data_IF_247037564930
#
_entry.id   IF_247037564930
#
_cell.length_a   1.000
_cell.length_b   1.000
_cell.length_c   1.000
_cell.angle_alpha   90.00
_cell.angle_beta   90.00
_cell.angle_gamma   90.00
#
_symmetry.space_group_name_H-M   'P 1'
#
loop_
_entity.id
_entity.type
_entity.pdbx_description
1 polymer ?
#
# COMPACT_ATOMS: atom_id res chain seq x y z
N UNK A 1 34.31 0.24 24.02
CA UNK A 1 33.95 1.47 24.11
C UNK A 1 33.61 2.17 22.75
N UNK A 2 32.13 2.50 22.40
CA UNK A 2 32.14 3.40 21.02
C UNK A 2 33.16 5.28 21.47
N UNK A 3 33.66 5.50 20.77
CA UNK A 3 34.05 6.67 20.38
C UNK A 3 33.29 7.55 20.85
N UNK A 4 33.59 8.80 21.21
CA UNK A 4 32.69 10.14 21.69
C UNK A 4 31.95 10.47 20.33
N UNK A 5 33.09 10.17 19.28
CA UNK A 5 32.94 10.40 18.17
C UNK A 5 31.32 9.94 17.30
N UNK A 6 31.35 8.66 17.05
CA UNK A 6 29.99 7.68 17.04
C UNK A 6 28.65 7.72 18.24
N UNK A 7 28.88 8.72 19.58
CA UNK A 7 28.03 8.92 20.26
C UNK A 7 27.81 10.49 19.97
N UNK A 8 28.29 11.09 19.38
CA UNK A 8 27.74 12.43 18.67
C UNK A 8 26.92 12.35 17.80
N UNK A 9 27.91 11.35 16.91
CA UNK A 9 26.86 11.14 15.46
C UNK A 9 25.16 10.77 15.56
N UNK A 10 25.43 9.41 16.33
CA UNK A 10 23.99 8.61 16.79
C UNK A 10 22.87 9.88 17.09
N UNK A 11 23.76 10.34 18.13
CA UNK A 11 22.96 11.59 18.58
C UNK A 11 22.22 12.73 17.29
N UNK A 12 23.46 13.33 16.50
CA UNK A 12 22.55 13.93 15.42
C UNK A 12 21.50 13.17 14.73
N UNK A 13 21.76 12.08 15.00
CA UNK A 13 20.70 11.07 13.66
C UNK A 13 19.52 10.93 14.46
N UNK A 14 19.33 11.56 16.09
CA UNK A 14 17.96 11.80 16.68
C UNK A 14 17.58 12.87 16.23
N UNK A 15 15.74 12.84 15.72
CA UNK A 15 15.35 13.55 16.26
C UNK A 15 14.79 14.20 17.51
N UNK A 16 15.16 15.14 18.27
CA UNK A 16 15.11 14.70 19.85
C UNK A 16 14.80 13.61 20.32
N UNK A 17 14.53 12.82 21.60
CA UNK A 17 14.77 12.33 22.19
C UNK A 17 13.89 10.66 21.55
N UNK A 18 13.57 10.92 20.26
CA UNK A 18 13.70 9.97 18.92
C UNK A 18 14.87 8.76 18.84
N UNK A 19 14.99 7.20 18.97
CA UNK A 19 16.20 6.55 18.69
C UNK A 19 15.99 6.74 17.22
N UNK A 20 17.16 6.84 16.71
CA UNK A 20 17.68 6.61 14.64
C UNK A 20 16.85 5.33 14.72
N UNK A 21 15.97 5.30 13.46
CA UNK A 21 15.20 5.00 12.26
C UNK A 21 16.40 3.90 12.20
N UNK A 22 16.83 2.48 12.64
CA UNK A 22 17.68 2.07 11.96
C UNK A 22 17.42 1.61 10.32
N UNK A 23 16.42 1.43 9.65
CA UNK A 23 16.06 1.40 8.48
C UNK A 23 15.83 2.68 7.79
N UNK A 24 15.86 3.25 7.21
CA UNK A 24 15.39 4.50 6.06
C UNK A 24 14.78 4.08 5.63
N UNK A 25 13.30 4.40 5.43
CA UNK A 25 12.56 3.96 4.61
C UNK A 25 12.62 5.69 3.41
N UNK A 26 12.64 5.10 2.31
CA UNK A 26 13.22 6.13 1.21
C UNK A 26 11.55 6.86 0.80
N UNK A 27 10.50 6.33 1.15
CA UNK A 27 9.50 7.00 0.99
C UNK A 27 7.98 7.78 2.28
N UNK A 28 8.19 9.64 1.71
CA UNK A 28 7.44 9.94 2.98
C UNK A 28 6.23 8.82 3.36
N UNK A 29 5.62 8.25 2.42
CA UNK A 29 3.95 7.38 2.28
C UNK A 29 3.98 6.64 1.42
N UNK A 30 3.09 5.64 1.51
CA UNK A 30 2.70 4.93 0.40
C UNK A 30 2.29 5.63 -1.26
N UNK A 31 1.43 6.44 -1.05
CA UNK A 31 1.16 7.29 -2.13
C UNK A 31 2.73 7.72 -2.94
N UNK A 32 3.37 8.39 -1.98
CA UNK A 32 5.24 8.79 -2.63
C UNK A 32 5.75 7.29 -2.82
N UNK A 33 5.45 6.62 -2.68
CA UNK A 33 6.06 5.31 -2.95
C UNK A 33 5.39 4.62 -4.64
N UNK A 34 3.95 5.27 -4.63
CA UNK A 34 3.75 4.53 -6.05
C UNK A 34 3.68 5.73 -7.67
N UNK A 35 3.97 7.31 -6.49
CA UNK A 35 4.11 8.26 -7.76
C UNK A 35 6.23 7.84 -8.36
N UNK A 36 6.89 7.67 -6.51
CA UNK A 36 8.28 7.41 -7.09
C UNK A 36 8.45 6.40 -7.82
N UNK A 37 7.99 5.32 -7.64
CA UNK A 37 7.90 3.99 -8.48
C UNK A 37 7.74 4.05 -9.91
N UNK A 38 6.50 4.91 -10.41
CA UNK A 38 6.47 5.24 -11.63
C UNK A 38 7.46 6.30 -12.37
N UNK A 39 8.34 7.20 -11.93
CA UNK A 39 9.23 7.97 -12.02
C UNK A 39 10.24 7.11 -12.31
N UNK A 40 11.21 6.25 -11.75
CA UNK A 40 11.79 5.39 -11.61
C UNK A 40 11.89 4.47 -12.67
N UNK A 41 10.88 3.45 -12.58
CA UNK A 41 10.17 1.99 -13.20
C UNK A 41 9.15 2.12 -13.90
N UNK A 42 8.67 3.32 -14.59
CA UNK A 42 7.38 3.24 -15.54
C UNK A 42 6.93 2.02 -16.43
N UNK A 43 8.21 1.90 -17.58
CA UNK A 43 7.93 0.73 -18.14
C UNK A 43 8.30 -1.02 -17.55
N UNK A 44 8.70 -0.84 -16.54
CA UNK A 44 8.86 -2.13 -15.75
C UNK A 44 7.38 -2.65 -15.16
N UNK A 45 7.69 -3.96 -15.30
CA UNK A 45 6.28 -5.05 -15.03
C UNK A 45 6.33 -4.69 -13.06
N UNK A 46 5.01 -4.89 -12.66
CA UNK A 46 4.91 -5.06 -11.17
C UNK A 46 4.05 -6.42 -11.19
N UNK A 47 3.19 -6.55 -11.82
CA UNK A 47 2.41 -8.16 -12.04
C UNK A 47 2.79 -8.74 -13.46
N UNK A 48 3.66 -9.31 -13.57
CA UNK A 48 4.48 -10.19 -14.47
C UNK A 48 3.00 -10.38 -15.73
N UNK A 49 1.88 -11.71 -14.84
CA UNK A 49 1.02 -12.36 -15.85
C UNK A 49 0.23 -11.46 -16.05
N UNK A 50 -0.16 -10.26 -15.73
CA UNK A 50 -0.86 -9.49 -16.11
C UNK A 50 -0.59 -8.55 -17.20
N UNK A 51 0.60 -8.29 -17.26
CA UNK A 51 1.63 -7.06 -18.44
C UNK A 51 1.21 -5.42 -17.99
N UNK A 52 1.46 -5.71 -16.34
CA UNK A 52 1.04 -4.34 -15.45
C UNK A 52 2.48 -3.63 -15.18
N UNK A 53 2.68 -2.70 -16.08
CA UNK A 53 3.64 -2.35 -15.46
C UNK A 53 3.45 -1.28 -14.56
N UNK A 54 4.71 -0.68 -13.84
CA UNK A 54 4.62 0.48 -12.89
C UNK A 54 3.96 1.60 -13.06
N UNK A 55 3.99 2.21 -14.45
CA UNK A 55 2.95 3.39 -15.20
C UNK A 55 1.47 3.19 -15.29
N UNK A 56 1.13 1.56 -15.40
CA UNK A 56 -0.12 1.16 -15.43
C UNK A 56 -1.09 1.31 -14.51
N UNK A 57 -0.43 0.54 -13.10
CA UNK A 57 -0.70 0.59 -12.06
C UNK A 57 -0.77 2.21 -11.30
N UNK A 58 0.12 3.05 -11.91
CA UNK A 58 -0.10 4.36 -11.73
C UNK A 58 -1.17 4.87 -11.81
N UNK A 59 -1.40 4.73 -13.42
CA UNK A 59 -2.28 5.63 -13.74
C UNK A 59 -4.12 4.88 -13.54
N UNK A 60 -4.11 3.65 -13.21
CA UNK A 60 -5.25 3.03 -12.37
C UNK A 60 -5.08 3.54 -11.00
N UNK A 61 -4.37 3.64 -10.15
CA UNK A 61 -4.52 4.16 -8.90
C UNK A 61 -4.96 5.76 -8.98
N UNK A 62 -4.53 6.77 -9.58
CA UNK A 62 -5.02 7.94 -10.01
C UNK A 62 -6.28 7.95 -10.78
N UNK A 63 -7.03 7.06 -11.60
CA UNK A 63 -8.36 6.81 -11.77
C UNK A 63 -9.42 6.63 -10.70
N UNK A 64 -8.44 5.39 -9.75
CA UNK A 64 -9.53 5.29 -8.74
C UNK A 64 -9.52 6.04 -8.06
N UNK A 65 -8.53 7.06 -7.07
CA UNK A 65 -8.42 8.25 -5.99
C UNK A 65 -9.65 9.18 -7.00
N UNK A 66 -9.70 9.71 -8.28
CA UNK A 66 -10.82 10.27 -8.71
C UNK A 66 -11.99 9.95 -8.66
N UNK A 67 -12.46 8.13 -9.36
CA UNK A 67 -13.42 7.47 -9.26
C UNK A 67 -13.77 8.09 -7.31
N UNK A 68 -13.19 7.62 -6.24
CA UNK A 68 -13.28 7.38 -5.54
C UNK A 68 -13.66 9.05 -4.57
N UNK A 69 -13.17 10.45 -5.37
CA UNK A 69 -13.79 11.42 -4.99
C UNK A 69 -14.87 11.89 -5.27
N UNK A 70 -15.02 11.39 -6.59
CA UNK A 70 -16.74 11.42 -7.05
C UNK A 70 -17.60 10.50 -6.41
N UNK A 71 -17.65 9.67 -5.45
CA UNK A 71 -18.17 8.97 -4.76
C UNK A 71 -18.29 9.35 -3.33
N UNK A 72 -17.66 10.56 -3.03
CA UNK A 72 -17.70 11.71 -1.89
C UNK A 72 -16.71 11.65 -1.08
N UNK A 73 -15.78 10.45 -1.00
CA UNK A 73 -14.67 9.71 -0.04
C UNK A 73 -13.93 10.78 -0.07
N UNK A 74 -13.40 11.51 1.19
CA UNK A 74 -12.31 12.23 1.48
C UNK A 74 -11.11 11.66 2.01
N UNK A 75 -9.97 12.12 1.88
CA UNK A 75 -8.97 12.38 2.93
C UNK A 75 -9.19 11.78 4.11
N UNK A 76 -8.50 10.44 4.85
CA UNK A 76 -8.66 10.06 5.84
C UNK A 76 -9.89 9.01 6.15
N UNK A 77 -10.60 9.06 5.03
CA UNK A 77 -12.07 8.26 5.58
C UNK A 77 -11.23 6.96 5.28
N UNK A 78 -12.18 6.01 5.76
CA UNK A 78 -12.01 4.25 5.95
C UNK A 78 -12.84 3.56 4.82
N UNK A 79 -11.84 2.78 3.89
CA UNK A 79 -13.09 2.18 2.99
C UNK A 79 -12.59 0.53 3.45
N UNK A 80 -13.83 -0.26 3.24
CA UNK A 80 -13.61 -1.63 3.82
C UNK A 80 -13.72 -2.19 2.45
N UNK A 81 -12.68 -3.19 2.04
CA UNK A 81 -12.57 -4.07 0.90
C UNK A 81 -13.13 -5.87 1.41
N UNK A 82 -14.04 -5.64 0.76
CA UNK A 82 -14.39 -7.31 0.54
C UNK A 82 -14.48 -8.18 -0.38
N UNK A 83 -13.53 -9.29 -0.78
CA UNK A 83 -13.31 -10.11 -1.89
C UNK A 83 -13.08 -9.63 -3.48
N UNK A 84 -11.87 -8.43 -3.47
CA UNK A 84 -11.74 -8.36 -4.69
C UNK A 84 -11.02 -9.37 -5.38
N UNK A 85 -11.15 -9.85 -6.56
CA UNK A 85 -10.01 -10.93 -6.63
C UNK A 85 -9.00 -10.06 -7.62
N UNK A 86 -7.92 -10.42 -7.67
CA UNK A 86 -6.63 -10.51 -8.16
C UNK A 86 -6.59 -10.02 -9.21
N UNK A 87 -6.02 -8.56 -10.60
CA UNK A 87 -5.26 -7.69 -9.08
C UNK A 87 -6.36 -6.72 -8.71
N UNK A 88 -7.57 -6.47 -8.79
CA UNK A 88 -8.43 -5.52 -8.25
C UNK A 88 -8.04 -4.86 -7.23
N UNK A 89 -8.21 -5.56 -5.85
CA UNK A 89 -7.90 -5.22 -4.25
C UNK A 89 -6.58 -4.98 -4.59
N UNK A 90 -5.17 -5.53 -5.40
CA UNK A 90 -3.98 -4.22 -5.11
C UNK A 90 -4.00 -2.96 -5.70
N UNK A 91 -4.70 -2.90 -6.90
CA UNK A 91 -4.38 -1.56 -7.90
C UNK A 91 -5.56 -0.99 -6.93
N UNK A 92 -6.61 -1.44 -6.28
CA UNK A 92 -7.49 -0.45 -5.26
C UNK A 92 -6.68 0.10 -4.07
N UNK A 93 -6.03 -0.42 -3.36
CA UNK A 93 -5.07 -0.29 -2.52
C UNK A 93 -4.21 1.05 -2.63
N UNK A 94 -3.81 0.97 -3.87
CA UNK A 94 -2.74 1.95 -4.79
C UNK A 94 -3.59 3.24 -4.77
N UNK A 95 -4.96 3.11 -5.27
CA UNK A 95 -5.78 4.41 -5.65
C UNK A 95 -6.58 4.96 -4.12
N UNK A 96 -6.62 4.44 -3.21
CA UNK A 96 -7.35 4.54 -1.51
C UNK A 96 -6.03 5.56 -1.17
N UNK A 97 -4.78 4.68 -1.46
CA UNK A 97 -3.66 5.89 -0.71
C UNK A 97 -3.27 6.94 -1.79
N UNK A 98 -3.96 7.31 -3.02
CA UNK A 98 -3.37 8.18 -3.73
C UNK A 98 -4.19 9.19 -3.33
N UNK A 99 -5.72 8.99 -3.16
CA UNK A 99 -6.50 9.60 -2.79
C UNK A 99 -6.13 10.38 -0.68
N UNK A 100 -5.29 9.40 -0.39
CA UNK A 100 -4.61 9.53 1.48
C UNK A 100 -5.74 9.14 2.30
N UNK A 101 -7.05 8.11 1.61
CA UNK A 101 -7.64 7.40 2.21
C UNK A 101 -7.26 5.91 3.67
N UNK A 102 -7.56 5.56 3.66
CA UNK A 102 -7.31 4.49 4.62
C UNK A 102 -7.93 3.30 4.12
N UNK A 103 -7.33 1.95 4.08
CA UNK A 103 -8.24 0.82 3.46
C UNK A 103 -8.58 -0.32 4.72
N UNK A 104 -9.20 -0.59 4.98
CA UNK A 104 -9.81 -1.92 5.82
C UNK A 104 -9.91 -3.22 5.15
N UNK A 105 -9.20 -4.23 5.59
CA UNK A 105 -9.61 -5.69 5.93
C UNK A 105 -9.57 -6.39 6.51
N UNK A 106 -10.43 -7.61 6.05
CA UNK A 106 -11.18 -8.38 7.00
C UNK A 106 -10.18 -9.75 7.03
N UNK A 107 -9.53 -10.28 8.28
CA UNK A 107 -8.89 -11.42 8.38
C UNK A 107 -9.87 -12.61 8.43
N UNK A 108 -9.74 -12.50 9.84
CA UNK A 108 -10.57 -13.63 10.51
C UNK A 108 -11.74 -12.97 10.76
N UNK A 109 -13.05 -13.26 10.80
CA UNK A 109 -14.07 -12.45 11.38
C UNK A 109 -15.35 -12.12 10.59
N UNK A 110 -16.36 -11.33 10.90
CA UNK A 110 -17.34 -11.19 10.62
C UNK A 110 -17.48 -9.61 10.37
N UNK A 111 -17.78 -9.58 8.70
CA UNK A 111 -17.90 -8.20 8.22
C UNK A 111 -18.88 -7.15 8.91
N UNK A 112 -20.46 -7.42 9.80
CA UNK A 112 -21.14 -6.98 10.09
C UNK A 112 -20.54 -6.32 11.49
N UNK A 113 -19.48 -6.85 11.74
CA UNK A 113 -18.90 -6.39 13.29
C UNK A 113 -18.27 -5.40 12.57
N UNK A 114 -17.02 -5.44 11.76
CA UNK A 114 -16.21 -4.81 10.97
C UNK A 114 -17.21 -3.34 10.81
N UNK A 115 -17.87 -3.48 10.24
CA UNK A 115 -18.65 -2.41 9.97
C UNK A 115 -19.19 -1.39 11.07
N UNK A 116 -19.80 -2.25 11.98
CA UNK A 116 -20.46 -2.05 13.08
C UNK A 116 -19.25 -0.78 14.02
N UNK A 117 -18.01 -0.84 14.28
CA UNK A 117 -16.91 -0.80 14.88
C UNK A 117 -16.31 -0.10 14.61
N UNK A 118 -15.83 -0.17 12.71
CA UNK A 118 -14.98 0.83 11.75
C UNK A 118 -15.57 2.03 11.70
N UNK A 119 -16.71 1.78 10.95
CA UNK A 119 -17.93 2.84 10.52
C UNK A 119 -17.64 3.35 9.48
N UNK A 120 -17.11 2.54 8.37
CA UNK A 120 -16.55 2.83 6.92
C UNK A 120 -17.34 3.80 5.49
N UNK A 121 -16.38 4.58 5.20
CA UNK A 121 -17.53 5.65 4.74
C UNK A 121 -17.75 4.97 3.56
N UNK A 122 -17.25 3.78 2.74
CA UNK A 122 -17.66 3.41 1.62
C UNK A 122 -17.01 1.72 2.06
N UNK A 123 -17.49 0.58 1.19
CA UNK A 123 -17.70 -0.81 0.89
C UNK A 123 -17.55 -1.11 -0.17
N UNK A 124 -16.72 -2.17 -0.52
CA UNK A 124 -16.19 -2.02 -2.16
C UNK A 124 -15.95 -3.93 -1.77
N UNK A 125 -17.36 -4.38 -3.27
CA UNK A 125 -17.16 -6.11 -2.96
C UNK A 125 -17.07 -6.16 -4.19
N UNK A 126 -17.18 -7.69 -4.68
CA UNK A 126 -17.01 -8.65 -5.63
C UNK A 126 -18.33 -7.77 -6.72
N UNK A 127 -19.15 -7.14 -6.19
CA UNK A 127 -20.87 -7.09 -6.89
C UNK A 127 -19.92 -5.54 -7.44
N UNK A 128 -19.23 -5.13 -7.32
CA UNK A 128 -18.37 -3.55 -7.95
C UNK A 128 -17.50 -3.39 -8.95
N UNK A 129 -18.16 -4.01 -10.26
CA UNK A 129 -17.49 -3.93 -11.63
C UNK A 129 -16.20 -2.93 -11.36
N UNK A 130 -15.32 -3.11 -10.58
CA UNK A 130 -13.90 -2.04 -10.42
C UNK A 130 -13.50 -1.64 -11.94
N UNK A 131 -12.85 -1.92 -12.29
CA UNK A 131 -12.16 -1.69 -13.30
C UNK A 131 -13.00 -0.63 -14.35
N UNK A 132 -14.18 -1.79 -14.72
CA UNK A 132 -15.48 -0.86 -15.53
C UNK A 132 -15.56 0.58 -15.22
N UNK A 133 -15.88 0.81 -13.69
CA UNK A 133 -16.15 1.77 -13.15
C UNK A 133 -15.14 2.82 -13.25
N UNK A 134 -13.63 2.93 -13.24
CA UNK A 134 -12.58 3.70 -13.20
C UNK A 134 -12.48 3.97 -14.32
N UNK A 135 -12.50 3.39 -15.06
CA UNK A 135 -11.78 3.46 -16.95
C UNK A 135 -12.35 4.94 -17.33
N UNK A 136 -13.40 5.17 -16.78
CA UNK A 136 -14.30 6.79 -17.36
C UNK A 136 -13.58 7.95 -16.74
N UNK A 137 -12.20 7.71 -15.42
CA UNK A 137 -12.17 8.87 -14.87
C UNK A 137 -10.83 9.13 -15.25
N UNK A 138 -10.43 10.35 -15.10
CA UNK A 138 -8.69 10.59 -15.45
C UNK A 138 -7.55 10.19 -14.86
N UNK A 139 -6.82 10.04 -15.28
CA UNK A 139 -5.76 9.61 -15.75
C UNK A 139 -4.62 10.09 -14.44
N UNK A 140 -5.03 11.19 -13.86
CA UNK A 140 -4.18 12.05 -12.92
C UNK A 140 -5.40 12.82 -12.10
N UNK A 141 -4.62 12.33 -10.98
CA UNK A 141 -5.30 13.19 -9.97
C UNK A 141 -4.88 14.12 -8.82
N UNK A 142 -5.20 15.01 -8.90
CA UNK A 142 -4.70 16.28 -7.99
C UNK A 142 -5.35 16.02 -6.48
N UNK A 143 -3.96 15.69 -5.74
CA UNK A 143 -4.54 15.48 -4.11
C UNK A 143 -4.47 16.91 -3.30
N UNK A 144 -5.30 16.79 -2.68
CA UNK A 144 -5.81 17.77 -1.95
C UNK A 144 -5.23 17.54 -0.60
N UNK A 145 -4.24 16.37 -0.36
CA UNK A 145 -4.40 16.24 1.03
C UNK A 145 -2.49 15.42 1.08
N UNK A 146 -1.83 15.54 1.77
CA UNK A 146 -0.32 14.44 1.73
C UNK A 146 -0.35 13.95 3.15
N UNK A 147 -0.65 12.88 3.22
CA UNK A 147 0.12 11.60 4.40
C UNK A 147 1.42 11.80 4.58
N UNK A 148 1.03 11.79 6.25
CA UNK A 148 2.31 11.32 7.08
C UNK A 148 3.03 10.25 7.11
N UNK A 149 4.19 10.16 7.66
CA UNK A 149 4.64 8.58 7.63
C UNK A 149 3.66 8.18 8.59
N UNK A 150 3.20 8.68 9.63
CA UNK A 150 2.82 8.18 10.98
C UNK A 150 1.06 8.00 10.83
N UNK A 151 0.47 8.54 9.46
CA UNK A 151 -0.98 8.70 9.54
C UNK A 151 -0.73 7.44 9.04
N UNK A 152 -2.46 6.89 9.48
CA UNK A 152 -3.57 6.07 9.48
C UNK A 152 -2.93 5.35 7.93
N UNK A 153 -2.58 3.93 7.35
CA UNK A 153 -3.26 3.95 6.04
C UNK A 153 -3.71 2.59 6.02
N UNK A 154 -4.02 1.46 7.44
CA UNK A 154 -4.72 0.39 7.30
C UNK A 154 -5.22 0.50 8.35
N UNK A 155 -6.26 -0.65 8.81
CA UNK A 155 -6.52 -1.01 9.43
C UNK A 155 -6.79 -2.39 8.97
N UNK A 156 -6.18 -3.59 9.54
CA UNK A 156 -6.49 -5.15 9.97
C UNK A 156 -7.22 -5.69 10.90
N UNK A 157 -8.65 -6.42 10.58
CA UNK A 157 -9.59 -6.64 11.30
C UNK A 157 -9.78 -8.12 11.47
N UNK A 158 -9.19 -8.67 12.71
CA UNK A 158 -8.83 -9.84 12.78
C UNK A 158 -9.40 -10.07 14.29
N UNK A 159 -10.61 -10.82 14.29
CA UNK A 159 -11.31 -11.67 16.06
C UNK A 159 -11.64 -10.25 16.75
N UNK A 160 -12.68 -9.59 16.12
CA UNK A 160 -13.57 -8.47 17.06
C UNK A 160 -12.66 -7.34 17.18
N UNK A 161 -11.50 -7.26 16.73
CA UNK A 161 -10.38 -5.70 16.97
C UNK A 161 -9.63 -5.50 15.80
N UNK A 162 -9.26 -4.22 16.06
CA UNK A 162 -8.95 -3.67 14.70
C UNK A 162 -7.28 -3.35 14.78
N UNK A 163 -6.80 -3.54 14.28
CA UNK A 163 -4.69 -3.35 14.28
C UNK A 163 -5.20 -2.26 13.10
N UNK A 164 -4.80 -0.77 13.91
CA UNK A 164 -4.22 0.32 12.88
C UNK A 164 -2.76 -0.08 12.33
N UNK A 165 -2.62 0.32 11.35
CA UNK A 165 -1.18 0.35 10.35
C UNK A 165 -1.03 1.74 10.12
N UNK A 166 0.28 2.36 10.07
CA UNK A 166 0.72 3.70 9.70
C UNK A 166 1.64 3.33 8.56
N UNK A 167 1.41 4.44 7.23
CA UNK A 167 2.40 4.14 5.97
C UNK A 167 3.59 3.78 6.68
N UNK A 168 4.43 4.37 7.39
CA UNK A 168 5.75 3.67 8.47
C UNK A 168 5.43 1.91 8.30
N UNK A 169 4.51 1.63 9.51
CA UNK A 169 4.62 0.12 9.30
C UNK A 169 4.82 -0.66 8.03
N UNK A 170 4.16 -0.13 7.48
CA UNK A 170 3.78 -0.88 5.91
C UNK A 170 5.13 -1.12 5.47
N UNK A 171 5.83 0.16 4.91
CA UNK A 171 6.90 0.44 4.18
C UNK A 171 8.08 -0.13 4.72
N UNK A 172 8.28 -0.14 6.30
CA UNK A 172 9.60 -0.75 7.28
C UNK A 172 9.34 -2.06 6.85
N UNK A 173 8.06 -2.43 7.04
CA UNK A 173 8.21 -4.14 6.60
C UNK A 173 8.41 -4.76 5.22
N UNK A 174 8.29 -4.10 4.28
CA UNK A 174 8.53 -4.41 2.51
C UNK A 174 9.86 -3.81 2.89
N UNK A 175 10.65 -2.85 3.29
CA UNK A 175 11.84 -2.67 3.46
C UNK A 175 12.79 -3.93 4.00
N UNK A 176 12.62 -4.36 4.98
CA UNK A 176 13.06 -5.15 5.78
C UNK A 176 12.87 -6.56 5.22
N UNK A 177 12.21 -6.83 4.57
CA UNK A 177 11.49 -7.80 3.64
C UNK A 177 12.65 -8.17 2.05
N UNK A 178 12.33 -7.32 1.95
CA UNK A 178 13.37 -7.02 0.35
C UNK A 178 14.97 -7.57 0.44
N UNK A 179 15.22 -6.25 1.91
CA UNK A 179 16.74 -7.22 2.46
C UNK A 179 16.95 -8.19 2.29
N UNK A 180 15.86 -8.74 3.55
CA UNK A 180 15.89 -10.33 4.16
C UNK A 180 16.48 -11.47 2.65
N UNK A 181 16.11 -11.14 1.84
CA UNK A 181 15.70 -12.14 1.07
C UNK A 181 16.53 -11.52 -0.40
N UNK A 182 17.33 -10.34 -0.16
CA UNK A 182 17.76 -9.69 -1.21
C UNK A 182 17.12 -9.80 -2.67
N UNK A 183 15.93 -9.11 -2.14
CA UNK A 183 14.75 -9.16 -3.57
C UNK A 183 15.10 -7.74 -3.89
N UNK A 184 15.76 -7.81 -5.38
CA UNK A 184 15.76 -6.70 -6.62
C UNK A 184 15.43 -7.00 -7.68
N UNK A 185 15.08 -5.77 -8.53
CA UNK A 185 14.30 -5.57 -10.04
C UNK A 185 14.48 -6.74 -11.03
N UNK A 186 15.70 -7.22 -10.91
CA UNK A 186 16.15 -8.20 -12.08
C UNK A 186 15.82 -9.65 -11.29
N UNK A 187 14.85 -9.71 -10.98
CA UNK A 187 14.54 -11.01 -9.86
C UNK A 187 12.61 -10.82 -10.13
N UNK A 188 12.64 -12.27 -10.36
CA UNK A 188 10.89 -12.29 -10.42
C UNK A 188 10.77 -13.24 -9.41
N UNK A 189 9.16 -13.14 -8.59
CA UNK A 189 9.24 -13.74 -7.43
C UNK A 189 7.75 -14.44 -8.16
N UNK A 190 6.93 -15.68 -7.19
CA UNK A 190 5.95 -15.87 -7.28
C UNK A 190 5.23 -16.57 -5.67
N UNK A 191 3.72 -15.31 -5.57
CA UNK A 191 3.31 -15.17 -4.55
C UNK A 191 1.75 -15.39 -5.01
N UNK A 192 0.86 -16.11 -4.33
CA UNK A 192 -0.32 -16.37 -4.46
C UNK A 192 -1.16 -15.86 -3.27
N UNK A 193 -1.36 -15.41 -3.13
CA UNK A 193 -2.35 -14.79 -0.99
C UNK A 193 -3.66 -14.66 -1.07
N UNK A 194 -4.82 -14.87 -0.78
CA UNK A 194 -5.79 -13.66 -0.46
C UNK A 194 -5.81 -12.59 0.29
N UNK A 195 -6.50 -11.80 -0.12
CA UNK A 195 -6.50 -10.19 0.21
C UNK A 195 -7.10 -9.94 1.88
N UNK A 196 -6.79 -10.97 2.49
CA UNK A 196 -7.25 -11.26 4.02
C UNK A 196 -6.04 -11.77 5.33
N UNK A 197 -5.14 -11.04 4.55
CA UNK A 197 -3.61 -11.27 5.70
C UNK A 197 -2.40 -10.19 5.23
N UNK A 198 -1.91 -10.16 6.09
CA UNK A 198 -0.87 -8.99 6.51
C UNK A 198 0.00 -9.33 5.57
N UNK A 199 0.46 -11.33 5.32
CA UNK A 199 1.34 -11.58 4.14
C UNK A 199 0.89 -10.91 2.99
N UNK A 200 -0.23 -10.81 2.45
CA UNK A 200 -0.67 -10.91 1.24
C UNK A 200 -0.38 -9.49 0.66
N UNK A 201 -0.66 -8.46 2.12
CA UNK A 201 -0.88 -6.93 1.76
C UNK A 201 0.82 -7.04 1.46
N UNK A 202 1.93 -7.12 2.49
CA UNK A 202 3.63 -6.95 2.25
C UNK A 202 3.95 -7.66 1.01
N UNK A 203 3.48 -9.07 0.84
CA UNK A 203 4.46 -10.27 -0.01
C UNK A 203 4.05 -9.85 -1.86
N UNK A 204 2.56 -9.23 -1.84
CA UNK A 204 1.53 -9.17 -2.78
C UNK A 204 1.25 -8.07 -3.54
N UNK A 205 0.59 -6.98 -2.50
CA UNK A 205 0.58 -5.34 -2.87
C UNK A 205 1.83 -4.62 -2.90
N UNK A 206 2.45 -4.53 -1.88
CA UNK A 206 3.35 -3.35 -1.63
C UNK A 206 4.64 -4.07 -2.25
N UNK A 207 5.28 -5.09 -2.07
CA UNK A 207 6.87 -5.56 -2.51
C UNK A 207 6.66 -5.36 -3.70
N UNK A 208 6.35 -6.26 -4.65
CA UNK A 208 6.20 -5.76 -6.17
C UNK A 208 6.70 -4.53 -6.43
N UNK A 209 6.07 -3.67 -6.02
CA UNK A 209 6.05 -2.33 -6.51
C UNK A 209 7.43 -1.72 -5.66
N UNK A 210 7.52 -1.96 -4.39
CA UNK A 210 8.47 -1.19 -3.69
C UNK A 210 10.10 -2.09 -4.26
N UNK A 211 9.83 -3.04 -4.07
CA UNK A 211 12.00 -3.63 -4.43
C UNK A 211 11.81 -3.53 -6.49
N UNK A 212 10.93 -2.95 -7.19
CA UNK A 212 10.94 -3.27 -8.25
C UNK A 212 11.07 -4.54 -9.28
N UNK A 213 10.72 -5.58 -7.93
CA UNK A 213 11.04 -7.25 -9.02
C UNK A 213 9.48 -7.34 -9.06
N UNK A 214 9.29 -7.75 -10.62
CA UNK A 214 8.04 -8.40 -10.43
C UNK A 214 7.05 -9.59 -9.94
N UNK A 215 6.23 -9.35 -9.92
CA UNK A 215 5.44 -10.88 -9.08
C UNK A 215 4.86 -11.94 -9.97
N UNK A 216 4.30 -12.98 -9.84
CA UNK A 216 3.50 -13.75 -11.17
C UNK A 216 2.75 -14.34 -9.86
N UNK A 217 1.46 -14.68 -10.12
CA UNK A 217 0.59 -15.52 -9.52
C UNK A 217 0.62 -16.93 -9.99
N UNK A 218 0.83 -17.24 -11.23
CA UNK A 218 1.44 -18.38 -11.42
C UNK A 218 2.56 -19.42 -11.53
N UNK A 219 2.21 -20.43 -10.20
CA UNK A 219 3.01 -21.77 -10.06
C UNK A 219 4.53 -21.77 -11.68
N UNK A 220 5.46 -21.36 -11.38
CA UNK A 220 6.69 -21.78 -12.17
C UNK A 220 6.66 -23.41 -12.74
#
# INVERSE_FOLDING_TARGET
MSSDLEKRIYQAQCIGNVEPIEHMVPYPNLRSLVDGQNIKYGEKMVYADLGLTSDKVYRLAQQTANWLTAEGIKPKDRILIDKLPFPQTEVLVFGIWTLGASMVIIGDGNIANAKKSINPAKIISEETDYFKKIKSFPENHDPSFKPLLQNESMIFWNNKKGIKLSHYNLLVNANGIQHAVDLFEDQTYYVNLEPNSMAWMILQAILPLYSGAPMTSKNP
#
